data_IF_172254965065
#
_entry.id   IF_172254965065
#
_cell.length_a   1.000
_cell.length_b   1.000
_cell.length_c   1.000
_cell.angle_alpha   90.00
_cell.angle_beta   90.00
_cell.angle_gamma   90.00
#
_symmetry.space_group_name_H-M   'P 1'
#
loop_
_entity.id
_entity.type
_entity.pdbx_description
1 polymer ?
#
# COMPACT_ATOMS: atom_id res chain seq x y z
N UNK A 1 7.09 14.51 11.21
CA UNK A 1 5.83 15.04 10.62
C UNK A 1 5.61 15.04 9.64
N UNK A 2 4.35 14.14 9.01
CA UNK A 2 4.39 13.85 7.47
C UNK A 2 4.14 15.53 6.68
N UNK A 3 4.66 15.80 5.95
CA UNK A 3 4.66 17.01 5.09
C UNK A 3 3.20 16.54 4.25
N UNK A 4 1.94 17.11 4.75
CA UNK A 4 0.84 16.85 4.11
C UNK A 4 0.75 18.05 3.28
N UNK A 5 0.22 18.39 1.79
CA UNK A 5 0.05 19.19 0.86
C UNK A 5 -0.96 19.98 0.95
N UNK A 6 -2.33 18.49 1.17
CA UNK A 6 -4.06 19.30 1.56
C UNK A 6 -4.22 17.82 2.05
N UNK A 7 -5.63 17.79 2.89
CA UNK A 7 -6.75 17.38 3.72
C UNK A 7 -7.97 17.90 2.44
N UNK A 8 -9.17 17.04 2.16
CA UNK A 8 -9.83 17.91 1.70
C UNK A 8 -11.23 16.49 1.94
N UNK A 9 -12.34 17.07 1.95
CA UNK A 9 -13.38 15.87 1.89
C UNK A 9 -14.40 16.61 1.52
N UNK A 10 -15.02 15.69 0.79
CA UNK A 10 -16.59 16.02 -0.10
C UNK A 10 -17.47 15.29 0.50
N UNK A 11 -19.20 15.96 0.08
CA UNK A 11 -20.23 14.26 -0.09
C UNK A 11 -20.27 13.74 -1.41
N UNK A 12 -20.19 12.72 -0.69
CA UNK A 12 -20.74 11.78 -1.55
C UNK A 12 -21.61 11.64 -3.03
N UNK A 13 -22.54 12.56 -2.65
CA UNK A 13 -23.75 12.74 -3.56
C UNK A 13 -23.15 13.45 -4.53
N UNK A 14 -22.82 14.97 -4.28
CA UNK A 14 -22.84 15.70 -4.90
C UNK A 14 -21.29 16.38 -4.82
N UNK A 15 -20.33 16.43 -4.15
CA UNK A 15 -19.16 16.89 -4.16
C UNK A 15 -19.07 17.90 -3.59
N UNK A 16 -20.13 18.28 -3.03
CA UNK A 16 -19.86 19.78 -2.10
C UNK A 16 -18.36 19.50 -0.89
N UNK A 17 -17.44 20.76 -0.93
CA UNK A 17 -16.91 20.36 0.06
C UNK A 17 -17.11 20.59 1.19
N UNK A 18 -16.66 19.96 2.26
CA UNK A 18 -17.28 19.93 4.02
C UNK A 18 -15.39 19.96 4.44
N UNK A 19 -15.75 20.05 5.88
CA UNK A 19 -14.55 20.58 6.75
C UNK A 19 -14.25 18.64 6.87
N UNK A 20 -13.00 18.71 6.77
CA UNK A 20 -12.15 18.04 6.87
C UNK A 20 -12.42 16.48 7.70
N UNK A 21 -12.63 15.35 6.91
CA UNK A 21 -12.89 14.40 8.14
C UNK A 21 -11.92 13.19 7.86
N UNK A 22 -11.33 12.41 8.52
CA UNK A 22 -9.92 11.61 8.25
C UNK A 22 -10.70 10.14 8.38
N UNK A 23 -11.70 10.17 8.29
CA UNK A 23 -12.71 8.57 8.24
C UNK A 23 -11.75 7.25 9.09
N UNK A 24 -10.62 7.46 9.36
CA UNK A 24 -10.16 6.41 10.34
C UNK A 24 -11.38 5.16 11.26
N UNK A 25 -11.17 4.31 11.25
CA UNK A 25 -12.31 3.62 12.21
C UNK A 25 -13.66 3.84 11.90
N UNK A 26 -13.88 4.22 10.35
CA UNK A 26 -15.38 4.42 9.94
C UNK A 26 -15.95 2.69 9.06
N UNK A 27 -16.78 2.60 8.79
CA UNK A 27 -17.00 1.58 7.82
C UNK A 27 -16.94 2.00 6.68
N UNK A 28 -15.65 1.88 5.55
CA UNK A 28 -15.43 2.25 4.18
C UNK A 28 -14.32 1.42 4.27
N UNK A 29 -13.56 2.20 2.74
CA UNK A 29 -12.53 1.70 2.16
C UNK A 29 -11.40 2.57 2.00
N UNK A 30 -10.36 2.60 1.69
CA UNK A 30 -9.58 3.46 1.46
C UNK A 30 -8.35 2.61 -0.01
N UNK A 31 -7.73 3.82 -0.44
CA UNK A 31 -6.49 3.18 -1.34
C UNK A 31 -5.75 4.13 -1.62
N UNK A 32 -4.01 3.82 -1.61
CA UNK A 32 -3.31 4.87 -1.10
C UNK A 32 -2.10 4.83 -2.52
N UNK A 33 -2.14 5.78 -3.47
CA UNK A 33 -1.64 5.97 -5.22
C UNK A 33 -0.49 6.69 -4.86
N UNK A 34 0.35 6.37 -5.64
CA UNK A 34 1.63 6.94 -5.71
C UNK A 34 1.29 8.30 -7.13
N UNK A 35 1.77 9.33 -7.17
CA UNK A 35 1.87 10.40 -7.83
C UNK A 35 2.92 10.74 -8.41
N UNK A 36 3.81 11.24 -9.28
CA UNK A 36 4.61 11.44 -9.72
C UNK A 36 5.15 12.21 -11.24
N UNK A 37 6.34 13.23 -10.78
CA UNK A 37 6.20 13.42 -12.08
C UNK A 37 6.39 14.76 -12.57
N UNK A 38 6.20 15.85 -13.10
CA UNK A 38 5.91 17.16 -13.49
C UNK A 38 6.31 16.91 -15.57
N UNK A 39 5.14 16.42 -16.10
CA UNK A 39 3.67 16.20 -15.81
C UNK A 39 3.65 15.09 -15.17
N UNK A 40 2.53 15.26 -14.53
CA UNK A 40 1.82 14.68 -13.64
C UNK A 40 1.77 12.92 -14.16
N UNK A 41 1.62 12.15 -13.13
CA UNK A 41 1.84 10.42 -13.46
C UNK A 41 1.14 9.99 -12.07
N UNK A 42 0.43 9.31 -12.38
CA UNK A 42 -0.64 8.30 -11.44
C UNK A 42 -0.01 6.75 -11.59
N UNK A 43 0.44 6.59 -10.56
CA UNK A 43 0.93 4.45 -10.99
C UNK A 43 -0.16 4.14 -10.66
N UNK A 44 -0.62 3.38 -11.64
CA UNK A 44 -1.54 2.27 -11.20
C UNK A 44 -2.70 2.72 -11.17
N UNK A 45 -2.83 3.69 -11.62
CA UNK A 45 -4.27 4.49 -11.10
C UNK A 45 -5.60 3.42 -11.75
N UNK A 46 -5.94 3.15 -12.59
CA UNK A 46 -7.23 2.12 -13.30
C UNK A 46 -7.03 1.03 -12.19
N UNK A 47 -6.10 -0.11 -11.77
CA UNK A 47 -6.02 -0.59 -10.65
C UNK A 47 -6.18 -0.47 -9.39
N UNK A 48 -5.90 1.17 -9.04
CA UNK A 48 -6.32 1.19 -7.87
C UNK A 48 -7.81 1.66 -7.52
N UNK A 49 -8.36 2.45 -8.32
CA UNK A 49 -9.70 2.62 -8.53
C UNK A 49 -10.53 1.13 -8.68
N UNK A 50 -10.46 0.52 -9.82
CA UNK A 50 -11.18 -0.60 -9.70
C UNK A 50 -10.94 -1.51 -8.71
N UNK A 51 -10.15 -1.42 -7.78
CA UNK A 51 -10.04 -2.35 -6.61
C UNK A 51 -10.64 -1.56 -5.33
N UNK A 52 -10.94 0.11 -5.23
CA UNK A 52 -11.47 0.64 -4.39
C UNK A 52 -13.19 0.00 -4.62
N UNK A 53 -13.26 0.15 -5.89
CA UNK A 53 -14.98 0.34 -6.15
C UNK A 53 -15.37 -0.92 -6.01
N UNK A 54 -14.31 -2.23 -6.41
CA UNK A 54 -14.67 -3.28 -5.78
C UNK A 54 -15.08 -3.52 -4.37
N UNK A 55 -14.13 -3.37 -3.78
CA UNK A 55 -14.34 -3.55 -2.56
C UNK A 55 -15.37 -2.58 -1.33
N UNK A 56 -15.28 -1.05 -2.14
CA UNK A 56 -16.91 -0.75 -1.58
C UNK A 56 -18.21 -1.49 -1.97
N UNK A 57 -18.26 -1.81 -3.65
CA UNK A 57 -19.48 -2.74 -3.41
C UNK A 57 -19.80 -4.03 -2.43
N UNK A 58 -18.16 -5.23 -2.16
CA UNK A 58 -18.28 -5.83 -1.35
C UNK A 58 -18.77 -5.37 -0.03
N UNK A 59 -18.75 -3.88 0.54
CA UNK A 59 -18.65 -3.53 1.91
C UNK A 59 -20.83 -2.48 1.62
N UNK A 60 -21.25 -2.86 0.83
CA UNK A 60 -22.62 -2.36 0.04
C UNK A 60 -22.52 -0.70 0.03
N UNK A 61 -21.57 -0.61 0.00
CA UNK A 61 -21.56 1.20 -0.28
C UNK A 61 -21.59 1.59 -1.62
N UNK A 62 -22.40 2.70 -2.28
CA UNK A 62 -23.03 2.83 -3.62
C UNK A 62 -21.76 3.56 -4.00
N UNK A 63 -21.91 2.93 -5.37
CA UNK A 63 -20.51 3.55 -6.17
C UNK A 63 -21.23 3.96 -7.75
N UNK A 64 -22.16 4.46 -7.94
CA UNK A 64 -22.74 5.08 -8.70
C UNK A 64 -22.39 6.43 -8.95
N UNK A 65 -21.11 6.52 -10.38
CA UNK A 65 -20.32 7.20 -11.22
C UNK A 65 -19.19 7.52 -9.85
N UNK A 66 -19.10 7.01 -9.32
CA UNK A 66 -17.43 6.99 -8.63
C UNK A 66 -15.98 7.24 -9.17
N UNK A 67 -15.96 6.47 -10.31
CA UNK A 67 -14.50 6.90 -10.78
C UNK A 67 -14.46 8.56 -11.30
N UNK A 68 -15.65 8.47 -12.23
CA UNK A 68 -15.93 9.99 -12.48
C UNK A 68 -15.73 11.06 -11.62
N UNK A 69 -16.49 11.01 -9.95
CA UNK A 69 -16.26 11.81 -9.25
C UNK A 69 -14.67 11.73 -9.03
N UNK A 70 -13.96 11.03 -8.42
CA UNK A 70 -12.56 10.63 -8.06
C UNK A 70 -11.97 11.53 -8.85
N UNK A 71 -11.79 11.37 -10.23
CA UNK A 71 -11.12 11.57 -11.28
C UNK A 71 -11.44 13.56 -11.21
N UNK A 72 -12.71 14.14 -11.03
CA UNK A 72 -13.20 15.05 -10.47
C UNK A 72 -12.53 16.16 -9.30
N UNK A 73 -12.27 15.29 -8.55
CA UNK A 73 -11.81 15.90 -7.21
C UNK A 73 -10.25 15.42 -7.27
N UNK A 74 -9.74 14.58 -8.24
CA UNK A 74 -8.25 14.31 -8.48
C UNK A 74 -7.59 16.13 -9.07
N UNK A 75 -8.38 16.08 -10.21
CA UNK A 75 -8.28 17.20 -11.16
C UNK A 75 -8.19 18.82 -10.68
N UNK A 76 -9.39 18.95 -9.49
CA UNK A 76 -9.72 19.80 -9.32
C UNK A 76 -8.30 20.22 -7.75
N UNK A 77 -7.85 19.42 -7.34
CA UNK A 77 -6.97 19.50 -6.48
C UNK A 77 -5.31 19.23 -6.57
N UNK A 78 -5.30 18.61 -7.44
CA UNK A 78 -3.84 18.18 -8.49
C UNK A 78 -3.42 19.80 -8.74
N UNK A 79 -2.26 20.23 -8.68
CA UNK A 79 -1.71 21.54 -9.38
C UNK A 79 -0.89 21.03 -10.23
N UNK A 80 -0.80 21.21 -11.49
CA UNK A 80 -0.04 20.79 -12.86
C UNK A 80 1.48 21.46 -13.06
N UNK A 81 1.65 22.45 -11.69
CA UNK A 81 3.10 23.11 -12.10
C UNK A 81 3.93 22.70 -11.47
N UNK A 82 3.95 21.72 -10.42
CA UNK A 82 4.17 21.01 -9.11
C UNK A 82 5.27 19.96 -9.41
N UNK A 83 6.08 19.61 -9.37
CA UNK A 83 6.78 18.08 -9.70
C UNK A 83 6.17 17.10 -8.39
N UNK A 84 5.33 16.28 -8.43
CA UNK A 84 5.05 15.72 -7.31
C UNK A 84 6.29 14.26 -7.40
N UNK A 85 6.44 13.52 -6.02
CA UNK A 85 7.03 12.12 -5.41
C UNK A 85 6.24 12.15 -4.18
N UNK A 86 4.64 12.37 -4.20
CA UNK A 86 3.38 11.70 -3.01
C UNK A 86 3.11 10.63 -3.63
N UNK A 87 2.11 10.80 -1.89
CA UNK A 87 1.08 9.69 -1.99
C UNK A 87 -0.45 10.60 -1.65
N UNK A 88 -1.41 9.64 -2.33
CA UNK A 88 -2.62 10.34 -2.57
C UNK A 88 -3.40 9.29 -1.97
N UNK A 89 -4.28 9.68 -0.66
CA UNK A 89 -4.59 8.80 0.12
C UNK A 89 -6.40 8.98 -0.31
N UNK A 90 -7.05 7.93 -0.95
CA UNK A 90 -8.58 8.48 -0.70
C UNK A 90 -9.45 7.33 -0.51
N UNK A 91 -10.28 7.88 0.41
CA UNK A 91 -11.34 7.21 1.73
C UNK A 91 -12.67 7.10 1.19
N UNK A 92 -13.13 6.52 0.89
CA UNK A 92 -14.79 6.50 1.16
C UNK A 92 -15.42 5.74 1.99
N UNK A 93 -16.42 6.13 1.98
CA UNK A 93 -17.60 5.75 3.20
C UNK A 93 -19.02 6.26 2.69
N UNK A 94 -19.82 5.66 3.18
CA UNK A 94 -21.31 6.24 2.84
C UNK A 94 -21.95 7.09 2.51
N UNK A 95 -20.77 8.74 3.15
CA UNK A 95 -21.46 9.46 2.95
C UNK A 95 -20.10 10.37 2.47
N UNK A 96 -19.32 10.04 2.32
CA UNK A 96 -18.11 11.22 2.18
C UNK A 96 -16.97 10.25 2.00
N UNK A 97 -16.13 11.23 0.82
CA UNK A 97 -15.03 10.94 0.34
C UNK A 97 -13.76 11.99 0.95
N UNK A 98 -13.39 11.61 1.28
CA UNK A 98 -12.35 11.91 2.03
C UNK A 98 -10.40 12.00 1.17
N UNK A 99 -9.96 13.55 0.81
CA UNK A 99 -8.56 12.94 -0.04
C UNK A 99 -7.33 14.08 1.02
N UNK A 100 -6.40 13.34 0.86
CA UNK A 100 -4.95 13.80 1.59
C UNK A 100 -4.11 13.40 0.40
N UNK A 101 -3.52 14.35 0.20
CA UNK A 101 -2.30 14.46 -0.22
C UNK A 101 -0.42 15.08 0.39
N UNK A 102 0.41 13.85 0.64
CA UNK A 102 1.32 13.90 1.62
C UNK A 102 3.04 13.30 0.97
N UNK A 103 3.45 14.16 1.42
CA UNK A 103 5.48 13.52 0.85
C UNK A 103 5.38 12.11 0.84
N UNK A 104 6.01 11.15 0.25
CA UNK A 104 6.27 10.43 -0.07
C UNK A 104 7.70 10.22 0.88
N UNK A 105 7.63 9.60 1.71
CA UNK A 105 9.01 9.00 2.21
C UNK A 105 9.88 8.27 1.82
N UNK A 106 11.05 8.41 1.37
CA UNK A 106 12.13 8.09 0.90
C UNK A 106 12.41 6.95 1.87
N UNK A 107 12.32 5.48 1.79
CA UNK A 107 13.02 4.15 2.71
C UNK A 107 14.51 4.43 2.54
N UNK A 108 15.22 4.06 3.93
CA UNK A 108 16.55 3.90 3.91
C UNK A 108 17.36 2.80 3.36
N UNK A 109 18.57 2.83 3.37
CA UNK A 109 19.11 1.97 2.67
C UNK A 109 19.36 0.53 3.59
N UNK A 110 19.38 1.05 4.79
CA UNK A 110 19.04 0.25 5.57
C UNK A 110 17.81 -0.09 6.66
N UNK A 111 16.72 -1.29 6.43
CA UNK A 111 15.54 -0.97 6.27
C UNK A 111 15.34 -2.40 7.04
N UNK A 112 14.53 -2.05 8.48
CA UNK A 112 13.99 -3.41 9.22
C UNK A 112 12.69 -3.80 9.28
N UNK A 113 12.39 -5.18 10.32
CA UNK A 113 10.98 -5.41 10.17
C UNK A 113 10.99 -5.65 11.97
N UNK A 114 9.55 -5.08 12.17
CA UNK A 114 9.30 -6.17 13.64
C UNK A 114 8.16 -6.90 13.15
N UNK A 115 7.79 -8.01 14.15
CA UNK A 115 6.98 -9.09 13.65
C UNK A 115 5.73 -8.27 15.05
N UNK A 116 4.39 -8.20 14.66
CA UNK A 116 3.38 -8.23 15.84
C UNK A 116 2.25 -9.09 15.54
N UNK A 117 1.41 -9.93 16.22
CA UNK A 117 1.01 -10.70 16.23
C UNK A 117 -0.82 -9.86 16.15
N UNK A 118 -1.09 -9.75 14.55
CA UNK A 118 -2.54 -9.42 15.05
C UNK A 118 -2.42 -9.41 13.43
N UNK A 119 -3.78 -9.68 13.14
CA UNK A 119 -4.81 -10.39 11.85
C UNK A 119 -6.09 -8.76 11.41
N UNK A 120 -5.64 -8.47 10.91
CA UNK A 120 -6.74 -7.17 10.76
C UNK A 120 -8.49 -7.15 10.31
N UNK A 121 -8.88 -7.06 10.51
CA UNK A 121 -10.55 -7.01 10.59
C UNK A 121 -10.43 -6.95 9.13
N UNK A 122 -11.60 -7.92 8.53
CA UNK A 122 -11.54 -8.07 6.93
C UNK A 122 -10.36 -8.05 6.17
N UNK A 123 -9.05 -9.06 6.33
CA UNK A 123 -8.05 -8.74 5.56
C UNK A 123 -7.95 -8.75 4.14
N UNK A 124 -9.34 -9.00 3.78
CA UNK A 124 -9.31 -9.08 2.01
C UNK A 124 -9.30 -7.85 1.70
N UNK A 125 -9.85 -7.37 2.18
CA UNK A 125 -10.39 -5.46 1.94
C UNK A 125 -9.63 -4.45 2.46
N UNK A 126 -8.76 -3.65 2.04
CA UNK A 126 -8.38 -2.31 2.39
C UNK A 126 -9.46 -1.38 3.04
N UNK A 127 -9.55 -1.78 4.21
CA UNK A 127 -10.99 -1.01 4.96
C UNK A 127 -10.01 -0.04 5.69
N UNK A 128 -11.44 0.75 6.53
CA UNK A 128 -11.03 1.91 7.40
C UNK A 128 -10.87 1.80 9.01
N UNK A 129 -11.01 0.44 9.12
CA UNK A 129 -10.82 -0.06 10.49
C UNK A 129 -9.51 -0.45 10.95
N UNK A 130 -8.67 0.55 10.79
CA UNK A 130 -7.25 0.75 10.75
C UNK A 130 -6.55 1.03 12.00
N UNK A 131 -7.50 2.07 13.15
CA UNK A 131 -6.82 2.48 14.32
C UNK A 131 -5.59 1.34 14.87
N UNK A 132 -5.54 0.27 14.93
CA UNK A 132 -5.07 -0.46 15.91
C UNK A 132 -3.39 -0.50 14.76
N UNK A 133 -3.46 -0.72 13.27
CA UNK A 133 -1.90 -0.72 12.64
C UNK A 133 -2.24 0.63 12.68
N UNK A 134 -2.09 2.22 12.70
CA UNK A 134 -1.97 3.14 12.84
C UNK A 134 -0.58 3.00 14.47
N UNK A 135 -2.08 2.28 15.38
CA UNK A 135 -1.40 2.37 16.93
C UNK A 135 0.63 1.62 16.81
N UNK A 136 0.17 0.88 15.63
CA UNK A 136 1.88 0.01 15.28
C UNK A 136 2.70 1.22 14.30
N UNK A 137 1.77 2.24 13.78
CA UNK A 137 2.76 3.00 12.80
C UNK A 137 3.06 3.71 13.74
N UNK A 138 2.53 4.46 14.93
CA UNK A 138 2.78 5.39 15.31
C UNK A 138 4.15 5.38 16.16
N UNK A 139 4.66 3.83 16.44
CA UNK A 139 5.45 3.60 17.68
C UNK A 139 7.07 3.06 16.93
N UNK A 140 7.06 3.48 15.55
CA UNK A 140 8.18 2.94 14.66
C UNK A 140 8.98 4.13 13.75
N UNK A 141 9.84 4.54 13.43
CA UNK A 141 10.26 4.71 12.32
C UNK A 141 10.38 4.33 10.69
N UNK A 142 8.61 5.08 10.54
CA UNK A 142 8.41 4.27 8.85
C UNK A 142 9.30 4.59 7.66
N UNK A 143 10.34 5.42 8.05
CA UNK A 143 11.30 5.57 7.04
C UNK A 143 12.08 4.83 6.84
N UNK A 144 12.72 3.84 7.94
CA UNK A 144 13.65 2.49 7.77
C UNK A 144 12.51 1.60 8.59
N UNK A 145 11.70 1.40 9.00
CA UNK A 145 11.14 0.26 9.81
C UNK A 145 9.81 0.05 8.85
N UNK A 146 9.33 -1.49 9.49
CA UNK A 146 7.89 -1.54 8.86
C UNK A 146 7.70 -2.67 10.05
N UNK A 147 6.07 -2.70 10.43
CA UNK A 147 5.66 -3.97 11.43
C UNK A 147 4.62 -4.99 10.36
N UNK A 148 5.55 -6.21 10.21
CA UNK A 148 5.04 -7.63 9.70
C UNK A 148 3.99 -7.96 10.53
N UNK A 149 2.56 -8.25 10.26
CA UNK A 149 1.49 -8.67 11.04
C UNK A 149 1.78 -10.37 10.67
N UNK A 150 1.29 -11.12 11.99
CA UNK A 150 1.50 -12.65 11.93
C UNK A 150 0.02 -12.55 12.80
N UNK A 151 -0.28 -14.19 12.63
CA UNK A 151 -1.20 -14.42 13.64
C UNK A 151 -1.42 -16.44 13.44
N UNK A 152 -1.10 -16.83 14.31
CA UNK A 152 -1.34 -18.09 14.92
C UNK A 152 -0.20 -18.88 14.22
N UNK A 153 1.06 -17.97 14.78
CA UNK A 153 2.17 -18.37 14.21
C UNK A 153 2.70 -18.59 12.22
N UNK A 154 1.49 -17.77 11.97
CA UNK A 154 1.98 -17.59 9.96
C UNK A 154 1.96 -16.18 10.08
N UNK A 155 2.62 -16.13 8.99
CA UNK A 155 3.20 -14.61 8.36
C UNK A 155 2.23 -14.10 7.69
N UNK A 156 1.85 -13.00 7.58
CA UNK A 156 0.66 -11.92 6.37
C UNK A 156 1.28 -11.25 5.71
N UNK A 157 1.24 -9.98 6.13
CA UNK A 157 1.68 -8.15 5.08
C UNK A 157 2.02 -8.00 6.55
N UNK A 158 2.90 -6.77 5.85
CA UNK A 158 3.06 -5.49 6.34
C UNK A 158 2.39 -4.92 6.54
N UNK A 159 1.96 -3.68 7.52
CA UNK A 159 0.92 -2.89 8.03
C UNK A 159 0.46 -1.86 6.70
N UNK A 160 1.75 -1.70 5.84
CA UNK A 160 1.82 -0.85 4.59
C UNK A 160 1.94 -1.31 3.60
N UNK A 161 2.27 -2.54 3.45
CA UNK A 161 2.84 -3.62 2.37
C UNK A 161 2.73 -4.89 2.18
N UNK A 162 2.70 -5.50 1.13
CA UNK A 162 2.58 -7.11 0.88
C UNK A 162 4.23 -7.14 1.02
N UNK A 163 4.09 -8.52 1.91
CA UNK A 163 5.63 -9.22 1.95
C UNK A 163 5.42 -10.58 0.94
N UNK A 164 7.09 -10.34 0.21
CA UNK A 164 7.40 -11.59 -0.08
C UNK A 164 8.79 -12.23 0.49
N UNK A 165 8.45 -13.89 0.61
CA UNK A 165 9.54 -14.16 0.79
C UNK A 165 10.55 -15.09 0.16
N UNK A 166 11.79 -14.90 0.31
CA UNK A 166 12.76 -15.77 -1.24
C UNK A 166 12.92 -16.55 -0.32
N UNK A 167 13.76 -17.76 -0.70
CA UNK A 167 14.37 -18.89 -0.44
C UNK A 167 14.84 -19.60 -1.70
N UNK A 168 16.11 -19.88 -2.18
CA UNK A 168 16.40 -20.43 -2.90
C UNK A 168 16.16 -20.22 -4.50
N UNK A 169 16.31 -19.11 -4.84
CA UNK A 169 15.84 -18.19 -6.05
C UNK A 169 14.00 -18.32 -6.21
N UNK A 170 12.91 -19.29 -5.38
CA UNK A 170 11.81 -19.20 -5.48
C UNK A 170 11.07 -18.21 -4.81
N UNK A 171 10.39 -17.44 -5.23
CA UNK A 171 9.54 -15.91 -4.38
C UNK A 171 8.16 -16.81 -3.91
N UNK A 172 7.81 -16.10 -2.79
CA UNK A 172 6.32 -17.02 -2.11
C UNK A 172 5.87 -15.36 -1.55
N UNK A 173 4.60 -15.79 -1.95
CA UNK A 173 3.58 -14.84 -0.66
C UNK A 173 2.59 -15.53 0.03
N UNK A 174 2.11 -14.81 0.90
CA UNK A 174 1.04 -15.13 1.88
C UNK A 174 0.16 -15.50 1.25
N UNK A 175 -0.74 -16.50 1.58
CA UNK A 175 -2.21 -16.59 0.94
C UNK A 175 -3.28 -16.12 1.90
N UNK A 176 -3.95 -16.43 3.52
CA UNK A 176 -4.55 -16.31 3.94
C UNK A 176 -4.27 -14.72 4.53
N UNK A 177 -4.95 -14.50 5.27
CA UNK A 177 -5.12 -13.25 5.81
C UNK A 177 -5.04 -12.10 5.24
N UNK A 178 -4.60 -11.59 4.17
CA UNK A 178 -3.66 -10.94 3.50
C UNK A 178 -4.62 -10.08 2.46
N UNK A 179 -4.04 -8.44 2.55
CA UNK A 179 -4.90 -7.58 1.42
C UNK A 179 -4.10 -7.71 -0.06
N UNK A 180 -4.53 -8.42 -1.28
CA UNK A 180 -3.63 -8.22 -1.79
C UNK A 180 -3.93 -7.04 -2.94
N UNK A 181 -2.47 -6.37 -2.69
CA UNK A 181 -2.32 -4.49 -2.97
C UNK A 181 -2.23 -4.44 -4.34
N UNK A 182 -2.42 -3.66 -4.58
CA UNK A 182 -2.05 -3.29 -6.08
C UNK A 182 -0.78 -3.35 -7.20
N UNK A 183 0.34 -2.94 -6.04
CA UNK A 183 1.91 -3.62 -6.08
C UNK A 183 1.72 -5.20 -6.55
N UNK A 184 1.38 -5.94 -5.69
CA UNK A 184 1.73 -6.95 -5.30
C UNK A 184 0.63 -8.12 -6.84
N UNK A 185 -0.31 -7.35 -7.00
CA UNK A 185 -1.09 -7.64 -8.26
C UNK A 185 -0.31 -7.24 -9.33
N UNK A 186 0.25 -6.38 -9.72
CA UNK A 186 1.09 -5.80 -10.72
C UNK A 186 3.00 -7.01 -10.92
N UNK A 187 3.06 -7.13 -9.50
CA UNK A 187 4.22 -8.24 -9.82
C UNK A 187 3.70 -9.77 -10.26
N UNK A 188 2.50 -9.91 -9.89
CA UNK A 188 2.04 -11.24 -9.80
C UNK A 188 1.68 -11.27 -11.63
N UNK A 189 1.15 -10.53 -12.28
CA UNK A 189 1.20 -10.21 -13.31
C UNK A 189 2.36 -10.10 -13.89
N UNK A 190 3.51 -9.62 -13.66
CA UNK A 190 4.79 -9.36 -14.47
C UNK A 190 6.17 -10.95 -13.96
N UNK A 191 5.65 -11.54 -12.86
CA UNK A 191 6.22 -12.61 -12.41
C UNK A 191 5.35 -13.75 -11.79
N UNK A 192 5.29 -15.13 -13.18
CA UNK A 192 4.37 -16.17 -12.91
C UNK A 192 4.86 -17.14 -12.04
N UNK A 193 5.76 -16.70 -11.44
CA UNK A 193 6.78 -17.98 -10.70
C UNK A 193 6.66 -17.47 -9.15
N UNK A 194 5.67 -16.27 -9.04
CA UNK A 194 5.34 -16.10 -7.11
C UNK A 194 4.31 -17.08 -7.12
N UNK A 195 4.67 -17.80 -5.58
CA UNK A 195 4.23 -18.77 -5.30
C UNK A 195 3.20 -18.67 -4.21
N UNK A 196 2.21 -18.91 -4.20
CA UNK A 196 1.20 -18.67 -3.01
C UNK A 196 1.24 -19.71 -2.02
N UNK A 197 1.91 -19.40 -0.71
CA UNK A 197 1.96 -20.37 0.65
C UNK A 197 2.05 -19.93 1.74
N UNK A 198 1.68 -20.75 2.52
CA UNK A 198 1.26 -20.17 4.00
C UNK A 198 2.78 -20.28 4.49
N UNK A 199 3.54 -19.16 5.12
CA UNK A 199 4.43 -19.12 5.56
C UNK A 199 4.61 -19.10 6.76
N UNK A 200 5.32 -19.73 7.50
CA UNK A 200 5.42 -20.40 9.46
C UNK A 200 6.27 -19.51 9.88
N UNK A 201 6.12 -19.00 11.15
CA UNK A 201 7.17 -18.19 11.53
C UNK A 201 8.64 -18.87 12.09
N UNK A 202 8.27 -20.30 11.98
CA UNK A 202 9.17 -21.08 12.51
C UNK A 202 9.75 -21.68 11.34
N UNK A 203 10.02 -21.31 10.15
CA UNK A 203 10.66 -20.85 8.56
C UNK A 203 11.30 -20.16 8.79
N UNK A 204 11.16 -18.91 9.07
CA UNK A 204 11.58 -17.54 8.72
C UNK A 204 12.96 -17.59 9.04
N UNK A 205 14.22 -18.54 9.12
CA UNK A 205 15.93 -18.18 9.27
C UNK A 205 15.91 -19.39 7.36
N UNK A 206 15.04 -19.75 7.16
CA UNK A 206 14.61 -20.56 5.69
C UNK A 206 14.98 -19.38 4.60
N UNK A 207 14.39 -18.22 4.89
CA UNK A 207 14.51 -17.21 3.81
C UNK A 207 15.79 -16.53 3.51
N UNK A 208 16.24 -16.16 2.28
CA UNK A 208 17.26 -15.37 1.67
C UNK A 208 17.59 -14.23 1.82
N UNK A 209 15.84 -13.75 1.34
CA UNK A 209 15.47 -12.42 1.36
C UNK A 209 13.80 -12.34 2.00
N UNK A 210 13.62 -10.79 2.51
CA UNK A 210 12.24 -10.30 2.96
C UNK A 210 12.20 -9.00 2.21
N UNK A 211 11.02 -9.67 1.24
CA UNK A 211 10.71 -7.84 0.41
C UNK A 211 9.63 -7.44 0.70
N UNK A 212 9.45 -6.29 0.95
CA UNK A 212 8.28 -5.37 1.30
C UNK A 212 7.87 -4.46 -0.21
N UNK A 213 6.55 -4.94 -0.38
CA UNK A 213 6.32 -4.12 -1.68
C UNK A 213 4.49 -3.58 -1.45
N UNK A 214 4.77 -2.33 -1.99
CA UNK A 214 3.40 -1.27 -1.66
C UNK A 214 4.08 -0.08 -2.14
N UNK A 215 2.49 0.61 -2.96
CA UNK A 215 2.68 2.01 -3.54
C UNK A 215 2.96 2.91 -2.78
N UNK A 216 3.21 3.16 -1.57
CA UNK A 216 3.93 3.97 -0.70
C UNK A 216 5.58 3.86 -0.42
N UNK A 217 5.96 2.56 -0.57
CA UNK A 217 7.56 1.81 -0.19
C UNK A 217 8.20 1.72 -1.65
N UNK A 218 7.20 1.65 -2.63
CA UNK A 218 7.35 0.36 -3.75
C UNK A 218 8.65 -0.79 -3.27
N UNK A 219 9.96 -0.92 -3.88
CA UNK A 219 10.20 -2.22 -3.19
C UNK A 219 11.28 -1.74 -2.17
N UNK A 220 11.29 -2.73 -1.32
CA UNK A 220 12.14 -2.46 -0.22
C UNK A 220 12.68 -3.95 0.29
N UNK A 221 14.05 -4.09 0.97
CA UNK A 221 14.74 -5.22 0.96
C UNK A 221 14.38 -4.93 2.25
N UNK A 222 13.90 -6.12 3.62
CA UNK A 222 14.17 -5.92 4.95
C UNK A 222 15.94 -6.48 5.28
N UNK A 223 16.19 -5.54 5.93
CA UNK A 223 18.17 -5.96 6.63
C UNK A 223 18.09 -7.22 7.77
N UNK A 224 16.99 -6.92 8.53
CA UNK A 224 16.86 -7.77 9.61
C UNK A 224 15.28 -7.69 10.30
N UNK A 225 15.46 -8.45 11.08
CA UNK A 225 13.83 -8.72 12.39
C UNK A 225 14.84 -9.49 13.64
N UNK A 226 14.54 -8.35 14.76
CA UNK A 226 15.24 -9.11 16.04
C UNK A 226 14.43 -9.63 16.30
N UNK A 227 13.22 -9.94 16.84
CA UNK A 227 13.02 -11.71 17.39
C UNK A 227 10.99 -12.16 16.19
N UNK A 228 11.28 -12.69 16.09
CA UNK A 228 12.76 -13.84 16.28
C UNK A 228 13.70 -13.54 15.14
N UNK A 229 14.74 -13.71 15.33
CA UNK A 229 16.19 -13.21 14.86
C UNK A 229 16.11 -14.09 13.35
N UNK A 230 16.28 -12.58 12.27
CA UNK A 230 16.48 -13.22 11.12
C UNK A 230 17.45 -11.96 10.20
N UNK A 231 18.13 -12.49 9.78
CA UNK A 231 19.10 -11.85 8.63
C UNK A 231 19.27 -11.89 6.99
N UNK A 232 19.24 -10.97 6.10
CA UNK A 232 18.87 -10.93 5.22
C UNK A 232 20.42 -11.57 4.64
N UNK A 233 20.32 -12.91 3.56
CA UNK A 233 21.41 -13.28 3.06
C UNK A 233 21.67 -13.13 1.67
N UNK A 234 20.93 -12.50 1.12
CA UNK A 234 20.70 -11.78 -0.41
C UNK A 234 19.96 -10.77 -1.22
N UNK A 235 20.46 -9.91 -2.10
CA UNK A 235 19.89 -8.66 -2.64
C UNK A 235 19.42 -9.14 -4.06
N UNK A 236 19.60 -10.53 -4.40
CA UNK A 236 19.24 -10.71 -5.85
C UNK A 236 18.19 -10.66 -6.51
N UNK A 237 16.95 -11.05 -5.87
CA UNK A 237 15.39 -10.84 -6.02
C UNK A 237 15.37 -9.58 -5.96
N UNK A 238 15.53 -8.81 -4.55
CA UNK A 238 15.19 -7.51 -4.44
C UNK A 238 15.82 -6.23 -5.71
N UNK A 239 16.83 -7.05 -6.20
CA UNK A 239 17.33 -6.08 -7.49
C UNK A 239 16.59 -6.20 -8.86
N UNK A 240 16.19 -7.10 -8.69
CA UNK A 240 15.61 -7.83 -9.68
C UNK A 240 13.81 -7.38 -9.85
N UNK A 241 13.21 -7.57 -8.58
CA UNK A 241 11.98 -6.44 -8.35
C UNK A 241 11.91 -5.12 -9.02
N UNK A 242 13.19 -4.15 -7.79
CA UNK A 242 13.23 -3.39 -8.20
C UNK A 242 13.50 -2.68 -9.44
N UNK A 243 14.04 -3.28 -10.23
CA UNK A 243 13.99 -3.09 -11.71
C UNK A 243 13.13 -2.94 -12.10
N UNK A 244 11.89 -3.92 -12.20
CA UNK A 244 10.77 -4.31 -13.01
C UNK A 244 9.87 -3.38 -12.42
N UNK A 245 9.61 -2.77 -10.98
CA UNK A 245 9.29 -2.16 -10.77
C UNK A 245 9.43 -0.38 -10.98
N UNK A 246 10.81 -0.21 -11.38
CA UNK A 246 10.84 1.28 -11.80
C UNK A 246 11.29 1.28 -13.12
N UNK A 247 11.50 0.11 -14.00
CA UNK A 247 10.10 0.57 -14.98
C UNK A 247 9.05 0.68 -15.40
N UNK A 248 8.07 0.13 -14.69
CA UNK A 248 6.96 0.55 -14.01
C UNK A 248 6.79 1.67 -13.96
N UNK A 249 7.59 2.72 -12.83
CA UNK A 249 7.48 4.05 -12.66
C UNK A 249 7.67 5.00 -14.12
N UNK A 250 9.12 4.99 -14.65
CA UNK A 250 9.51 5.34 -15.79
C UNK A 250 8.43 5.44 -17.19
N UNK A 251 8.08 4.08 -17.34
CA UNK A 251 6.80 3.74 -17.91
C UNK A 251 5.11 4.14 -17.76
N UNK A 252 5.01 5.06 -16.80
CA UNK A 252 3.76 5.32 -15.89
C UNK A 252 3.15 6.52 -17.31
N UNK A 253 1.96 6.25 -17.77
CA UNK A 253 1.60 7.33 -18.29
C UNK A 253 0.98 8.43 -17.89
N UNK A 254 1.35 9.22 -18.68
CA UNK A 254 0.54 10.57 -18.34
C UNK A 254 -0.69 10.74 -17.75
N UNK A 255 -1.12 11.25 -16.52
CA UNK A 255 -2.48 11.33 -16.37
C UNK A 255 -3.07 12.77 -16.99
N UNK A 256 -4.76 12.20 -17.61
CA UNK A 256 -4.52 12.99 -18.29
C UNK A 256 -6.16 13.74 -17.96
N UNK A 257 -6.62 12.96 -16.37
CA UNK A 257 -8.11 13.09 -16.11
C UNK A 257 -9.13 12.11 -16.54
#
# INVERSE_FOLDING_TARGET
MENILFKKSYLLNNLKEIKFKDLWGSYGIFTTIRIIGKPIKILFFKDHINNLIKSLKIYKIRTTNLEKKLKIIIKINLKYNIKYNHLLRLAVNNKTISVSLRKRLKSKKKFYARIKNYKRINPKLKNLKYNKILSFLNNINISNTEVILSYKKTLLEGCTTNVLFVSRNKIYSPVKNIYEGTTLKFFKRKIKTIKKKDISLDRLPKFDEIILIGSGKGVVSVNSIDKPYWRRKSLKTYRFLSKIYQQAVTNCPLYNG
#
